data_IF_212261435382
#
_entry.id   IF_212261435382
#
_cell.length_a   1.000
_cell.length_b   1.000
_cell.length_c   1.000
_cell.angle_alpha   90.00
_cell.angle_beta   90.00
_cell.angle_gamma   90.00
#
_symmetry.space_group_name_H-M   'P 1'
#
loop_
_entity.id
_entity.type
_entity.pdbx_description
1 polymer ?
#
# COMPACT_ATOMS: atom_id res chain seq x y z
N UNK A 1 -15.84 15.41 -0.21
CA UNK A 1 -15.98 13.46 -0.05
C UNK A 1 -16.04 13.38 -1.35
N UNK A 2 -14.96 12.42 -2.06
CA UNK A 2 -14.52 12.00 -3.18
C UNK A 2 -15.15 10.73 -3.01
N UNK A 3 -15.61 10.19 -4.57
CA UNK A 3 -16.46 9.43 -4.89
C UNK A 3 -15.71 8.20 -4.89
N UNK A 4 -15.98 6.92 -4.51
CA UNK A 4 -15.34 5.87 -4.22
C UNK A 4 -14.74 5.18 -5.67
N UNK A 5 -15.63 4.98 -6.30
CA UNK A 5 -16.21 4.72 -7.91
C UNK A 5 -15.76 5.65 -8.80
N UNK A 6 -13.98 5.62 -9.07
CA UNK A 6 -14.21 6.48 -10.41
C UNK A 6 -13.55 5.84 -11.44
N UNK A 7 -13.95 6.52 -12.60
CA UNK A 7 -13.37 5.78 -13.72
C UNK A 7 -11.66 6.90 -14.21
N UNK A 8 -11.40 6.40 -15.53
CA UNK A 8 -10.54 6.93 -16.28
C UNK A 8 -9.27 6.40 -15.50
N UNK A 9 -8.31 5.60 -15.08
CA UNK A 9 -7.01 5.11 -15.26
C UNK A 9 -6.88 5.37 -14.46
N UNK A 10 -7.42 6.00 -12.73
CA UNK A 10 -6.99 7.25 -11.74
C UNK A 10 -7.25 8.47 -12.38
N UNK A 11 -7.03 9.06 -13.49
CA UNK A 11 -7.47 10.69 -13.43
C UNK A 11 -8.17 11.18 -13.00
N UNK A 12 -9.96 10.42 -12.69
CA UNK A 12 -10.73 11.09 -12.20
C UNK A 12 -10.53 11.01 -10.70
N UNK A 13 -9.78 10.27 -10.14
CA UNK A 13 -9.36 10.30 -8.47
C UNK A 13 -8.57 11.28 -8.13
N UNK A 14 -7.48 11.41 -9.03
CA UNK A 14 -6.29 12.23 -8.93
C UNK A 14 -7.25 14.11 -9.04
N UNK A 15 -7.87 14.20 -10.29
CA UNK A 15 -8.45 15.31 -10.08
C UNK A 15 -9.46 15.98 -9.30
N UNK A 16 -10.51 14.87 -8.81
CA UNK A 16 -11.35 14.74 -7.20
C UNK A 16 -10.38 15.25 -5.94
N UNK A 17 -9.39 14.82 -5.87
CA UNK A 17 -8.33 15.01 -4.95
C UNK A 17 -8.01 16.51 -5.08
N UNK A 18 -7.34 16.84 -5.94
CA UNK A 18 -6.53 18.35 -6.33
C UNK A 18 -7.95 19.02 -5.99
N UNK A 19 -8.97 19.36 -6.64
CA UNK A 19 -10.53 19.81 -6.48
C UNK A 19 -10.77 20.15 -4.73
N UNK A 20 -10.82 19.24 -4.28
CA UNK A 20 -10.83 18.92 -2.79
C UNK A 20 -10.12 19.79 -2.21
N UNK A 21 -8.51 19.44 -2.29
CA UNK A 21 -7.45 20.28 -1.61
C UNK A 21 -7.53 22.00 -2.26
N UNK A 22 -7.76 21.94 -3.25
CA UNK A 22 -7.67 23.39 -3.40
C UNK A 22 -9.18 24.00 -2.90
N UNK A 23 -10.23 23.58 -3.14
CA UNK A 23 -10.86 24.32 -2.13
C UNK A 23 -10.88 24.38 -0.92
N UNK A 24 -10.07 23.53 0.03
CA UNK A 24 -10.07 23.44 0.53
C UNK A 24 -9.00 24.85 1.22
N UNK A 25 -8.12 24.78 0.74
CA UNK A 25 -6.67 26.20 0.74
C UNK A 25 -7.50 27.63 0.30
N UNK A 26 -8.29 27.42 -0.81
CA UNK A 26 -9.72 28.48 -0.81
C UNK A 26 -9.89 29.08 0.47
N UNK A 27 -10.45 28.50 1.30
CA UNK A 27 -11.34 28.46 2.35
C UNK A 27 -10.09 29.28 3.42
N UNK A 28 -9.16 28.70 3.91
CA UNK A 28 -8.18 28.87 4.67
C UNK A 28 -7.39 29.96 4.44
N UNK A 29 -7.50 30.76 2.52
CA UNK A 29 -6.88 31.63 2.55
C UNK A 29 -7.96 33.01 2.35
N UNK A 30 -9.45 32.59 3.04
CA UNK A 30 -10.46 33.49 3.05
C UNK A 30 -11.43 33.31 1.76
N UNK A 31 -11.11 33.13 0.97
CA UNK A 31 -12.11 32.76 -0.28
C UNK A 31 -12.93 31.92 -0.16
N UNK A 32 -13.70 32.17 -1.11
CA UNK A 32 -15.15 31.15 -1.11
C UNK A 32 -14.83 29.64 -2.64
N UNK A 33 -14.92 28.33 -1.75
CA UNK A 33 -15.43 27.43 -2.80
C UNK A 33 -15.92 27.65 -4.64
N UNK A 34 -14.38 27.24 -5.36
CA UNK A 34 -14.82 27.45 -6.48
C UNK A 34 -14.44 28.38 -7.05
N UNK A 35 -13.35 29.69 -6.36
CA UNK A 35 -12.73 30.77 -6.77
C UNK A 35 -11.95 30.49 -7.23
N UNK A 36 -11.71 29.50 -8.45
CA UNK A 36 -9.95 29.00 -8.83
C UNK A 36 -9.32 29.70 -9.44
N UNK A 37 -9.60 31.57 -9.51
CA UNK A 37 -8.52 32.60 -9.93
C UNK A 37 -7.62 32.81 -8.93
N UNK A 38 -7.88 32.20 -7.87
CA UNK A 38 -6.96 32.78 -6.53
C UNK A 38 -5.91 31.03 -6.32
N UNK A 39 -6.59 30.00 -6.47
CA UNK A 39 -6.02 28.62 -6.45
C UNK A 39 -6.72 27.72 -7.25
N UNK A 40 -6.33 27.13 -8.03
CA UNK A 40 -6.52 26.34 -9.60
C UNK A 40 -5.95 24.96 -9.01
N UNK A 41 -7.20 23.83 -8.76
CA UNK A 41 -6.81 22.52 -8.52
C UNK A 41 -5.64 22.01 -9.99
N UNK A 42 -5.60 22.16 -11.04
CA UNK A 42 -5.06 21.75 -12.00
C UNK A 42 -3.28 22.63 -11.97
N UNK A 43 -3.53 23.46 -12.40
CA UNK A 43 -2.44 24.50 -12.48
C UNK A 43 -1.20 24.83 -11.11
N UNK A 44 -2.24 25.05 -9.93
CA UNK A 44 -1.43 25.10 -9.43
C UNK A 44 -1.51 23.92 -7.65
N UNK A 45 -2.20 22.69 -7.67
CA UNK A 45 -2.55 21.40 -6.86
C UNK A 45 -1.31 20.76 -7.84
N UNK A 46 -1.86 20.29 -8.63
CA UNK A 46 -1.13 19.36 -9.73
C UNK A 46 -0.14 19.51 -10.52
N UNK A 47 0.66 21.07 -10.33
CA UNK A 47 1.97 21.78 -11.17
C UNK A 47 2.75 20.27 -10.63
N UNK A 48 3.22 20.48 -11.94
CA UNK A 48 4.54 19.49 -12.28
C UNK A 48 4.34 18.09 -11.84
N UNK A 49 3.03 17.68 -11.70
CA UNK A 49 2.63 16.05 -11.45
C UNK A 49 1.96 15.58 -12.63
N UNK A 50 1.93 14.33 -12.67
CA UNK A 50 0.78 13.63 -13.47
C UNK A 50 -0.02 12.28 -12.60
N UNK A 51 -1.16 12.50 -13.17
CA UNK A 51 -1.99 10.71 -12.65
C UNK A 51 -0.62 9.88 -12.46
N UNK A 52 -0.04 9.79 -13.69
CA UNK A 52 0.88 8.43 -13.76
C UNK A 52 1.95 8.45 -12.62
N UNK A 53 2.30 9.47 -11.91
CA UNK A 53 3.50 9.11 -10.94
C UNK A 53 2.26 9.74 -9.38
N UNK A 54 1.80 10.21 -9.54
CA UNK A 54 0.66 10.48 -8.18
C UNK A 54 0.27 9.16 -7.96
N UNK A 55 -0.45 8.62 -8.32
CA UNK A 55 -1.67 8.12 -8.45
C UNK A 55 -1.57 6.52 -8.34
N UNK A 56 0.18 5.58 -8.37
CA UNK A 56 0.15 4.77 -8.16
C UNK A 56 1.43 5.05 -7.15
N UNK A 57 1.78 6.09 -6.43
CA UNK A 57 2.72 6.48 -5.46
C UNK A 57 1.78 6.19 -4.44
N UNK A 58 0.34 7.40 -4.44
CA UNK A 58 -0.60 7.32 -3.32
C UNK A 58 -1.30 5.81 -3.36
N UNK A 59 -1.64 4.47 -4.10
CA UNK A 59 -2.25 3.32 -3.63
C UNK A 59 -1.01 2.68 -2.98
N UNK A 60 0.83 2.70 -3.25
CA UNK A 60 2.03 1.97 -2.47
C UNK A 60 1.41 2.92 -1.41
N UNK A 61 1.51 4.02 -0.68
CA UNK A 61 1.03 5.12 0.46
C UNK A 61 0.28 4.22 1.11
N UNK A 62 -0.82 4.12 0.62
CA UNK A 62 -2.32 3.14 1.11
C UNK A 62 -2.21 1.89 1.84
N UNK A 63 -1.52 1.43 0.54
CA UNK A 63 -1.09 -0.16 0.85
C UNK A 63 -0.12 -0.86 1.96
N UNK A 64 1.15 0.87 2.16
CA UNK A 64 1.24 0.37 3.55
C UNK A 64 0.86 0.99 4.59
N UNK A 65 0.53 1.72 4.43
CA UNK A 65 -0.54 2.40 6.16
C UNK A 65 -1.32 1.40 6.70
N UNK A 66 -2.04 0.29 5.20
CA UNK A 66 -2.92 -0.77 5.85
C UNK A 66 -2.39 -1.73 6.02
N UNK A 67 -0.97 -2.40 5.87
CA UNK A 67 -0.19 -3.32 5.96
C UNK A 67 0.31 -3.42 7.41
N UNK A 68 0.32 -2.34 7.99
CA UNK A 68 0.73 -2.73 9.77
C UNK A 68 -0.34 -3.08 9.98
N UNK A 69 -1.93 -2.88 9.68
CA UNK A 69 -2.78 -3.66 10.91
C UNK A 69 -3.19 -4.60 10.04
N UNK A 70 -3.16 -5.05 9.14
CA UNK A 70 -2.62 -6.43 8.46
C UNK A 70 -2.33 -7.32 9.12
N UNK A 71 -0.68 -7.04 9.39
CA UNK A 71 0.21 -7.98 10.18
C UNK A 71 -0.17 -7.51 11.57
N UNK A 72 -0.27 -6.84 12.29
CA UNK A 72 -1.01 -6.78 13.53
C UNK A 72 -1.99 -7.88 13.58
N UNK A 73 -3.26 -7.68 12.80
CA UNK A 73 -4.17 -8.86 12.89
C UNK A 73 -3.88 -10.41 13.44
N UNK A 74 -3.13 -10.65 11.90
CA UNK A 74 -2.26 -11.79 11.51
C UNK A 74 -1.55 -12.39 12.70
N UNK A 75 -0.23 -11.39 13.09
CA UNK A 75 0.02 -11.41 14.23
C UNK A 75 -0.93 -11.76 15.63
N UNK A 76 -1.77 -11.61 15.95
CA UNK A 76 -3.04 -11.84 16.73
C UNK A 76 -3.65 -13.20 16.76
N UNK A 77 -3.86 -13.16 14.97
CA UNK A 77 -4.36 -14.93 14.97
C UNK A 77 -2.96 -16.14 14.92
N UNK A 78 -1.85 -15.33 14.86
CA UNK A 78 -1.10 -16.73 15.32
C UNK A 78 -1.20 -17.15 16.49
N UNK A 79 -0.91 -16.11 17.27
CA UNK A 79 -0.59 -15.90 18.82
C UNK A 79 -1.77 -17.21 19.41
N UNK A 80 -3.01 -16.43 18.64
CA UNK A 80 -4.36 -17.78 19.08
C UNK A 80 -4.24 -19.05 18.46
N UNK A 81 -3.54 -18.91 17.40
CA UNK A 81 -3.49 -20.75 17.25
C UNK A 81 -2.56 -21.70 18.10
N UNK A 82 -1.51 -20.75 18.49
CA UNK A 82 -0.30 -21.15 19.33
C UNK A 82 -0.96 -21.70 20.62
N UNK A 83 -1.48 -20.74 21.27
CA UNK A 83 -2.56 -20.73 22.33
C UNK A 83 -3.11 -21.76 22.55
N UNK A 84 -4.04 -22.46 21.67
CA UNK A 84 -5.01 -22.96 21.32
C UNK A 84 -4.50 -24.57 21.06
N UNK A 85 -3.16 -24.19 20.12
CA UNK A 85 -1.91 -25.53 20.55
C UNK A 85 -1.70 -26.17 21.69
N UNK A 86 -0.94 -25.07 22.72
CA UNK A 86 -1.11 -25.97 23.99
C UNK A 86 -2.38 -26.45 24.82
N UNK A 87 -2.92 -25.20 24.62
CA UNK A 87 -4.38 -26.14 25.09
C UNK A 87 -4.92 -27.32 24.53
N UNK A 88 -5.32 -27.84 23.35
CA UNK A 88 -4.88 -28.88 22.78
C UNK A 88 -3.95 -30.24 22.50
N UNK A 89 -2.83 -29.85 23.36
CA UNK A 89 -1.92 -30.76 23.04
C UNK A 89 -1.77 -32.19 23.12
N UNK A 90 -2.69 -33.10 23.80
CA UNK A 90 -2.97 -33.62 24.59
C UNK A 90 -4.00 -34.57 23.90
N UNK A 91 -5.04 -34.17 23.46
CA UNK A 91 -5.83 -34.34 22.47
C UNK A 91 -5.92 -35.38 20.99
N UNK A 92 -5.74 -36.27 21.21
CA UNK A 92 -5.59 -37.36 20.12
C UNK A 92 -6.71 -37.04 18.99
N UNK A 93 -5.90 -37.18 17.98
CA UNK A 93 -6.52 -37.04 16.89
C UNK A 93 -6.33 -37.86 15.68
N UNK A 94 -7.02 -38.56 14.76
CA UNK A 94 -6.42 -39.04 13.32
C UNK A 94 -5.67 -37.90 12.16
N UNK A 95 -4.57 -37.81 11.90
CA UNK A 95 -3.85 -37.31 10.64
C UNK A 95 -4.48 -38.07 9.61
N UNK A 96 -4.83 -37.47 9.10
CA UNK A 96 -5.06 -38.00 7.03
C UNK A 96 -4.46 -37.19 6.05
N UNK A 97 -4.11 -38.16 5.55
CA UNK A 97 -3.56 -37.97 3.71
C UNK A 97 -4.52 -38.27 3.07
N UNK A 98 -4.66 -37.67 1.68
CA UNK A 98 -5.20 -38.15 0.76
C UNK A 98 -6.96 -38.38 1.07
N UNK A 99 -7.33 -37.30 1.90
CA UNK A 99 -8.51 -37.80 2.25
C UNK A 99 -8.94 -39.05 3.28
N UNK A 100 -7.80 -39.55 3.40
CA UNK A 100 -7.84 -40.98 3.90
C UNK A 100 -7.23 -41.03 5.86
N UNK A 101 -8.10 -41.58 6.68
CA UNK A 101 -6.89 -41.90 7.78
C UNK A 101 -5.59 -42.50 7.70
N UNK A 102 -4.62 -42.10 8.26
CA UNK A 102 -2.95 -42.47 8.03
C UNK A 102 -2.67 -42.94 9.22
N UNK A 103 -1.96 -41.77 10.19
CA UNK A 103 -1.63 -41.80 11.74
C UNK A 103 -2.13 -40.84 12.69
N UNK A 104 -1.79 -41.29 14.03
CA UNK A 104 -2.35 -40.52 15.01
C UNK A 104 -1.39 -39.33 14.89
N UNK A 105 -2.29 -37.88 15.67
CA UNK A 105 -1.48 -37.08 15.94
C UNK A 105 -2.74 -36.26 17.36
N UNK A 106 -2.06 -35.08 17.66
CA UNK A 106 -2.95 -34.30 18.23
C UNK A 106 -3.61 -33.28 17.77
N UNK A 107 -4.74 -32.48 18.44
CA UNK A 107 -5.38 -31.79 17.86
C UNK A 107 -4.42 -30.17 18.11
N UNK A 108 -3.53 -30.53 19.18
CA UNK A 108 -2.86 -29.35 19.42
C UNK A 108 -1.13 -29.35 18.32
N UNK A 109 -0.72 -30.23 17.73
CA UNK A 109 0.01 -30.43 16.84
C UNK A 109 -0.40 -29.30 15.53
N UNK A 110 -1.99 -29.91 14.90
CA UNK A 110 -2.81 -28.94 14.40
C UNK A 110 -2.68 -27.73 13.92
N UNK A 111 -3.24 -26.96 15.47
CA UNK A 111 -3.50 -25.52 15.81
C UNK A 111 -1.85 -25.29 15.53
N UNK A 112 -0.95 -25.57 16.35
CA UNK A 112 0.51 -25.02 16.27
C UNK A 112 0.84 -25.12 14.54
N UNK A 113 0.51 -26.23 13.94
CA UNK A 113 0.95 -26.44 12.15
C UNK A 113 0.24 -24.84 11.64
N UNK A 114 -1.09 -24.39 12.43
CA UNK A 114 -1.75 -23.26 11.24
C UNK A 114 -0.96 -22.34 12.19
N UNK A 115 -0.46 -21.84 13.32
CA UNK A 115 0.26 -20.11 12.89
C UNK A 115 1.33 -20.66 12.51
N UNK A 116 2.04 -21.61 13.14
CA UNK A 116 3.69 -22.02 12.41
C UNK A 116 3.44 -21.10 10.67
N UNK A 117 2.51 -21.77 9.74
CA UNK A 117 2.49 -21.34 8.43
C UNK A 117 1.52 -19.68 8.84
N UNK A 118 0.87 -19.61 9.87
CA UNK A 118 0.51 -18.21 9.66
C UNK A 118 2.06 -17.08 10.09
N UNK A 119 3.09 -17.43 10.83
CA UNK A 119 3.83 -16.70 10.84
C UNK A 119 5.12 -16.61 9.72
N UNK A 120 5.18 -17.96 8.72
CA UNK A 120 5.89 -17.75 7.57
C UNK A 120 5.17 -16.28 6.90
N UNK A 121 3.94 -16.63 6.29
CA UNK A 121 3.33 -15.47 5.85
C UNK A 121 3.37 -14.40 6.16
N UNK A 122 3.45 -14.11 7.78
CA UNK A 122 3.52 -12.74 8.26
C UNK A 122 5.26 -12.37 7.57
N UNK A 123 6.24 -12.89 7.69
CA UNK A 123 7.18 -12.85 7.57
C UNK A 123 7.68 -12.20 5.83
N UNK A 124 7.25 -12.94 5.36
CA UNK A 124 6.87 -12.86 3.50
C UNK A 124 6.01 -11.77 3.29
N UNK A 125 5.18 -11.36 4.28
CA UNK A 125 4.02 -10.25 3.73
C UNK A 125 4.83 -8.65 4.19
N UNK A 126 5.78 -8.88 5.40
CA UNK A 126 6.54 -7.96 5.87
C UNK A 126 8.20 -7.54 4.53
N UNK A 127 8.33 -8.76 4.27
CA UNK A 127 8.89 -8.60 2.57
C UNK A 127 8.69 -8.12 1.83
N UNK A 128 7.46 -8.54 1.08
CA UNK A 128 6.82 -8.13 0.36
C UNK A 128 6.48 -6.73 0.62
N UNK A 129 6.07 -5.79 1.56
CA UNK A 129 6.07 -4.21 1.40
C UNK A 129 7.23 -3.72 1.38
N UNK A 130 8.31 -4.58 1.30
CA UNK A 130 9.69 -3.62 0.86
C UNK A 130 9.61 -3.25 -1.09
N UNK A 131 8.79 -4.03 -1.65
CA UNK A 131 8.57 -3.60 -3.08
C UNK A 131 7.73 -2.31 -3.53
N UNK A 132 7.04 -2.14 -2.17
CA UNK A 132 5.68 -0.51 -2.55
C UNK A 132 7.22 0.49 -1.92
N UNK A 133 8.29 0.38 -1.22
CA UNK A 133 9.41 1.92 -0.81
C UNK A 133 9.24 2.68 -2.33
N UNK A 134 9.71 2.11 -3.06
CA UNK A 134 9.99 2.93 -4.27
C UNK A 134 8.95 3.51 -5.05
N UNK A 135 8.92 4.41 -5.03
CA UNK A 135 7.82 5.82 -5.87
C UNK A 135 8.58 6.23 -6.89
N UNK A 136 7.81 6.77 -7.99
CA UNK A 136 7.71 7.78 -8.94
C UNK A 136 7.53 9.25 -8.98
N UNK A 137 7.33 9.95 -7.85
CA UNK A 137 6.94 10.97 -8.29
C UNK A 137 8.00 12.25 -8.65
N UNK A 138 7.20 12.86 -9.55
CA UNK A 138 8.45 13.80 -10.61
C UNK A 138 8.59 12.56 -11.79
N UNK A 139 8.25 11.69 -12.18
CA UNK A 139 8.02 11.32 -13.19
C UNK A 139 7.66 11.96 -14.47
N UNK A 140 6.39 11.95 -13.94
CA UNK A 140 4.98 12.96 -14.88
C UNK A 140 4.68 11.87 -16.07
N UNK A 141 4.06 12.26 -17.15
CA UNK A 141 3.84 11.35 -17.92
C UNK A 141 4.12 10.29 -18.43
N UNK A 142 5.48 10.12 -18.52
CA UNK A 142 5.92 8.87 -18.86
C UNK A 142 7.41 8.47 -18.48
N UNK A 143 8.07 9.25 -17.53
CA UNK A 143 8.77 8.86 -16.87
C UNK A 143 10.15 10.14 -16.84
N UNK A 144 9.99 10.80 -17.87
CA UNK A 144 11.21 11.89 -18.28
C UNK A 144 10.97 13.75 -17.26
N UNK A 145 9.92 13.53 -16.25
CA UNK A 145 10.12 14.89 -15.61
C UNK A 145 9.78 15.72 -16.39
N UNK A 146 9.39 15.52 -18.04
CA UNK A 146 8.80 16.96 -18.28
C UNK A 146 7.94 17.68 -17.16
N UNK A 147 7.51 19.15 -17.30
CA UNK A 147 7.25 20.03 -16.28
C UNK A 147 7.62 19.96 -14.83
N UNK A 148 8.28 18.94 -14.65
CA UNK A 148 8.66 18.75 -13.06
C UNK A 148 9.67 20.13 -12.62
N UNK A 149 9.86 20.62 -11.80
CA UNK A 149 10.94 21.50 -11.14
C UNK A 149 12.13 20.77 -11.06
N UNK A 150 13.90 21.15 -11.04
CA UNK A 150 14.61 20.70 -11.11
C UNK A 150 14.81 20.22 -9.39
N UNK A 151 15.26 19.03 -8.81
CA UNK A 151 14.79 18.21 -7.49
C UNK A 151 13.31 18.04 -7.62
N UNK A 152 12.54 18.24 -7.89
CA UNK A 152 11.09 17.91 -7.04
C UNK A 152 10.73 16.42 -6.69
N UNK A 153 11.58 15.17 -7.63
CA UNK A 153 11.31 14.01 -7.23
C UNK A 153 12.04 13.93 -6.15
N UNK A 154 13.17 14.10 -6.15
CA UNK A 154 14.21 13.75 -4.69
C UNK A 154 13.30 14.74 -3.50
N UNK A 155 13.30 15.76 -3.46
CA UNK A 155 12.21 16.39 -1.90
C UNK A 155 10.91 15.44 -1.97
N UNK A 156 10.22 15.44 -2.70
CA UNK A 156 9.30 14.77 -2.83
C UNK A 156 9.24 13.12 -2.19
N UNK A 157 9.96 12.56 -2.44
CA UNK A 157 10.42 11.05 -1.54
C UNK A 157 10.95 11.26 -0.72
N UNK A 158 11.42 12.07 0.15
CA UNK A 158 12.35 13.01 1.15
C UNK A 158 10.88 12.79 2.03
N UNK A 159 9.98 13.94 1.92
CA UNK A 159 9.10 13.99 2.14
C UNK A 159 8.00 13.10 2.39
N UNK A 160 7.68 11.90 1.56
CA UNK A 160 7.14 11.24 1.48
C UNK A 160 7.33 10.22 2.85
N UNK A 161 8.81 9.72 2.58
CA UNK A 161 9.38 9.18 4.06
C UNK A 161 9.13 9.65 5.07
N UNK A 162 9.37 10.90 4.73
CA UNK A 162 8.82 11.82 6.27
C UNK A 162 7.46 11.58 6.69
N UNK A 163 6.61 12.09 6.08
CA UNK A 163 5.00 12.30 6.27
C UNK A 163 4.76 10.55 7.01
N UNK A 164 4.88 9.68 5.92
CA UNK A 164 4.53 7.59 6.02
C UNK A 164 5.34 7.69 7.41
N UNK A 165 6.48 7.72 7.80
CA UNK A 165 7.21 7.39 8.50
C UNK A 165 7.57 5.90 7.99
N UNK A 166 7.59 5.64 6.39
CA UNK A 166 8.14 4.93 5.51
C UNK A 166 9.40 4.69 5.10
N UNK A 167 10.02 3.68 4.90
CA UNK A 167 11.76 4.12 3.62
C UNK A 167 11.40 4.22 2.64
N UNK A 168 10.41 5.34 2.52
CA UNK A 168 9.75 6.00 1.22
C UNK A 168 11.72 6.23 0.16
N UNK A 169 11.36 5.69 -1.40
CA UNK A 169 12.62 6.00 -2.40
C UNK A 169 12.48 6.50 -3.29
N UNK A 170 12.81 7.43 -4.22
CA UNK A 170 12.76 7.57 -5.23
C UNK A 170 13.48 6.48 -6.06
N UNK A 171 12.56 6.16 -7.16
CA UNK A 171 13.18 5.01 -8.34
C UNK A 171 14.67 5.47 -9.24
N UNK A 172 15.31 4.85 -9.05
CA UNK A 172 16.52 4.77 -10.04
C UNK A 172 16.19 5.35 -11.53
N UNK A 173 15.67 4.29 -11.83
CA UNK A 173 14.65 5.13 -13.33
C UNK A 173 13.43 5.05 -13.53
N UNK A 174 12.59 6.33 -13.68
CA UNK A 174 11.13 6.49 -13.58
C UNK A 174 10.55 6.24 -14.57
N UNK A 175 11.21 5.94 -15.94
CA UNK A 175 10.52 5.42 -16.75
C UNK A 175 10.12 4.22 -16.73
N UNK A 176 11.12 3.37 -16.18
CA UNK A 176 10.48 1.72 -15.95
C UNK A 176 9.87 1.98 -14.98
N UNK A 177 9.96 2.47 -13.76
CA UNK A 177 9.07 2.82 -12.66
C UNK A 177 7.52 3.05 -12.52
N UNK A 178 7.59 4.11 -13.89
CA UNK A 178 5.92 4.38 -14.22
C UNK A 178 5.35 3.35 -14.81
N UNK A 179 6.01 2.44 -15.59
CA UNK A 179 5.47 1.10 -16.33
C UNK A 179 5.26 -0.07 -15.29
N UNK A 180 6.42 -0.16 -14.20
CA UNK A 180 6.18 -1.31 -13.35
C UNK A 180 5.11 -1.68 -12.89
N UNK A 181 4.36 -2.81 -12.51
CA UNK A 181 3.78 -3.72 -11.27
C UNK A 181 3.98 -4.38 -10.70
N UNK A 182 5.31 -4.46 -11.32
CA UNK A 182 6.31 -5.36 -10.19
C UNK A 182 5.38 -5.43 -8.53
N UNK A 183 5.96 -4.17 -7.81
CA UNK A 183 5.33 -4.13 -6.08
C UNK A 183 3.88 -4.97 -6.05
N UNK A 184 3.36 -4.31 -6.69
CA UNK A 184 1.76 -4.73 -6.95
C UNK A 184 1.38 -5.79 -7.02
N UNK A 185 1.78 -6.69 -7.92
CA UNK A 185 1.85 -8.29 -8.08
C UNK A 185 2.26 -9.03 -6.92
N UNK A 186 3.82 -8.31 -6.67
CA UNK A 186 4.34 -9.40 -5.50
C UNK A 186 3.54 -9.06 -3.97
N UNK A 187 3.05 -7.98 -3.62
CA UNK A 187 1.97 -7.45 -2.72
C UNK A 187 0.94 -8.11 -2.62
N UNK A 188 0.51 -8.19 -3.87
CA UNK A 188 -1.03 -9.15 -4.03
C UNK A 188 -0.53 -10.41 -3.95
N UNK A 189 0.11 -10.90 -4.51
CA UNK A 189 0.80 -12.84 -3.97
C UNK A 189 0.90 -13.09 -2.62
N UNK A 190 1.87 -12.04 -1.84
CA UNK A 190 1.96 -12.32 -0.52
C UNK A 190 0.44 -12.24 0.32
N UNK A 191 -0.87 -11.26 0.04
CA UNK A 191 -2.19 -11.56 0.44
C UNK A 191 -2.88 -12.92 0.24
N UNK A 192 -2.75 -13.49 -0.65
CA UNK A 192 -3.14 -13.93 -1.44
C UNK A 192 -2.84 -15.88 -0.23
#
# INVERSE_FOLDING_TARGET
>A
IVDLYQGGAGTSANMNANEVLANIALEMSGHKKGEYQYIEPHDDLNMGQSTNDVYPTAIKVALLLHNDKVIKRAEELSSSFHKKGDEFKDIVKMGRTEGQDAVPMTVGQEFHAFGNQLDAEIAFLKQAETYLYEENMGATAIGTGITASPGYAEKCAKHLAQITGKPMVLSKDLIAATSSQQGFVIYSSALK
#
